data_IF_542367137986
#
_entry.id   IF_542367137986
#
_cell.length_a   1.000
_cell.length_b   1.000
_cell.length_c   1.000
_cell.angle_alpha   90.00
_cell.angle_beta   90.00
_cell.angle_gamma   90.00
#
_symmetry.space_group_name_H-M   'P 1'
#
loop_
_entity.id
_entity.type
_entity.pdbx_description
1 polymer ?
#
# COMPACT_ATOMS: atom_id res chain seq x y z
N UNK A 1 -87.97 -12.05 -12.73
CA UNK A 1 -86.87 -10.86 -11.97
C UNK A 1 -86.32 -11.49 -11.11
N UNK A 2 -84.90 -11.70 -11.52
CA UNK A 2 -83.50 -12.31 -10.50
C UNK A 2 -82.47 -11.80 -11.16
N UNK A 3 -81.64 -10.66 -10.13
CA UNK A 3 -80.91 -10.16 -10.21
C UNK A 3 -79.54 -10.46 -9.69
N UNK A 4 -78.39 -11.30 -10.05
CA UNK A 4 -77.35 -11.84 -9.43
C UNK A 4 -76.55 -10.55 -9.57
N UNK A 5 -75.70 -10.13 -8.26
CA UNK A 5 -74.70 -8.98 -8.17
C UNK A 5 -73.63 -10.17 -7.99
N UNK A 6 -72.68 -10.05 -8.93
CA UNK A 6 -71.49 -11.00 -8.75
C UNK A 6 -70.73 -8.97 -8.04
N UNK A 7 -69.75 -9.82 -6.55
CA UNK A 7 -69.22 -9.33 -6.23
C UNK A 7 -67.83 -9.65 -6.51
N UNK A 8 -66.90 -8.41 -6.74
CA UNK A 8 -65.61 -8.52 -7.38
C UNK A 8 -64.93 -8.47 -6.43
N UNK A 9 -63.74 -9.67 -5.78
CA UNK A 9 -62.70 -9.50 -4.65
C UNK A 9 -61.60 -8.64 -5.28
N UNK A 10 -61.21 -7.95 -5.06
CA UNK A 10 -60.11 -6.89 -5.32
C UNK A 10 -58.75 -7.85 -4.70
N UNK A 11 -57.69 -8.74 -4.83
CA UNK A 11 -56.73 -9.11 -4.43
C UNK A 11 -55.42 -7.71 -3.82
N UNK A 12 -55.55 -7.14 -2.91
CA UNK A 12 -53.94 -6.52 -2.85
C UNK A 12 -52.95 -6.86 -2.44
N UNK A 13 -52.15 -7.26 -3.48
CA UNK A 13 -50.62 -7.75 -3.37
C UNK A 13 -50.03 -6.89 -2.30
N UNK A 14 -49.64 -7.02 -0.99
CA UNK A 14 -48.24 -6.59 -0.76
C UNK A 14 -47.68 -6.55 -1.45
N UNK A 15 -47.22 -4.89 -2.08
CA UNK A 15 -45.80 -4.52 -2.69
C UNK A 15 -44.35 -4.66 -1.22
N UNK A 16 -43.74 -5.91 -1.59
CA UNK A 16 -42.57 -6.14 -0.78
C UNK A 16 -41.82 -4.83 -1.04
N UNK A 17 -40.55 -4.61 0.21
CA UNK A 17 -39.62 -3.24 0.29
C UNK A 17 -38.79 -3.80 -1.18
N UNK A 18 -38.45 -3.06 -2.38
CA UNK A 18 -37.91 -2.80 -3.01
C UNK A 18 -36.37 -3.27 -2.75
N UNK A 19 -35.74 -4.19 -2.66
CA UNK A 19 -34.49 -4.73 -2.47
C UNK A 19 -33.76 -3.73 -3.84
N UNK A 20 -33.07 -2.91 -2.68
CA UNK A 20 -32.10 -2.11 -3.76
C UNK A 20 -31.24 -3.12 -4.78
N UNK A 21 -30.88 -2.96 -6.20
CA UNK A 21 -30.15 -3.67 -6.80
C UNK A 21 -28.65 -3.50 -6.49
N UNK A 22 -28.21 -4.86 -6.15
CA UNK A 22 -26.64 -4.64 -6.11
C UNK A 22 -25.71 -3.87 -7.13
N UNK A 23 -25.06 -3.36 -6.50
CA UNK A 23 -24.25 -2.89 -7.43
C UNK A 23 -23.31 -3.57 -8.28
N UNK A 24 -23.33 -3.65 -9.60
CA UNK A 24 -22.33 -4.09 -11.11
C UNK A 24 -20.66 -4.22 -10.31
N UNK A 25 -20.17 -5.16 -9.76
CA UNK A 25 -19.00 -4.99 -9.39
C UNK A 25 -17.69 -4.75 -10.26
N UNK A 26 -18.07 -4.71 -11.91
CA UNK A 26 -16.74 -4.44 -12.47
C UNK A 26 -16.75 -2.60 -12.57
N UNK A 27 -17.97 -2.03 -12.67
CA UNK A 27 -17.81 -0.13 -12.36
C UNK A 27 -17.48 0.00 -11.19
N UNK A 28 -17.69 -0.66 -10.23
CA UNK A 28 -16.74 -0.38 -9.24
C UNK A 28 -15.08 -0.49 -9.39
N UNK A 29 -14.78 -1.62 -9.70
CA UNK A 29 -13.51 -2.04 -9.66
C UNK A 29 -12.74 -0.87 -10.41
N UNK A 30 -13.57 -0.60 -11.85
CA UNK A 30 -12.89 0.40 -12.19
C UNK A 30 -12.53 1.61 -11.94
N UNK A 31 -13.79 2.02 -11.32
CA UNK A 31 -13.75 3.47 -10.34
C UNK A 31 -12.50 3.59 -9.50
N UNK A 32 -12.66 2.61 -8.64
CA UNK A 32 -11.47 2.50 -7.50
C UNK A 32 -9.84 2.26 -8.55
N UNK A 33 -9.93 1.89 -9.32
CA UNK A 33 -8.70 1.83 -10.12
C UNK A 33 -8.18 3.39 -10.81
N UNK A 34 -9.01 3.58 -11.62
CA UNK A 34 -9.11 4.79 -12.03
C UNK A 34 -8.79 6.11 -10.80
N UNK A 35 -9.67 6.00 -9.85
CA UNK A 35 -9.52 7.40 -9.15
C UNK A 35 -8.71 7.49 -8.07
N UNK A 36 -8.35 6.14 -7.44
CA UNK A 36 -7.63 5.52 -6.35
C UNK A 36 -6.20 5.08 -6.72
N UNK A 37 -5.91 4.09 -7.63
CA UNK A 37 -4.81 3.28 -7.72
C UNK A 37 -3.89 3.85 -8.82
N UNK A 38 -4.58 4.19 -10.07
CA UNK A 38 -3.83 4.71 -11.20
C UNK A 38 -3.02 5.95 -10.99
N UNK A 39 -3.93 7.16 -10.21
CA UNK A 39 -2.94 8.46 -9.95
C UNK A 39 -2.36 8.03 -9.18
N UNK A 40 -1.92 7.17 -7.77
CA UNK A 40 -1.56 7.43 -6.56
C UNK A 40 0.24 6.43 -7.74
N UNK A 41 0.02 5.52 -8.12
CA UNK A 41 1.13 5.03 -8.78
C UNK A 41 1.41 6.17 -9.67
N UNK A 42 0.88 7.21 -10.41
CA UNK A 42 1.66 7.70 -11.19
C UNK A 42 2.15 9.25 -10.33
N UNK A 43 2.40 9.44 -9.46
CA UNK A 43 2.35 10.18 -8.46
C UNK A 43 3.81 9.35 -7.59
N UNK A 44 3.72 8.32 -7.45
CA UNK A 44 5.20 7.47 -7.07
C UNK A 44 5.72 7.38 -8.26
N UNK A 45 5.54 6.77 -9.56
CA UNK A 45 6.85 6.81 -10.68
C UNK A 45 6.95 8.53 -10.39
N UNK A 46 6.29 9.25 -10.27
CA UNK A 46 6.86 10.86 -10.43
C UNK A 46 7.86 11.15 -9.19
N UNK A 47 7.51 10.99 -8.77
CA UNK A 47 8.39 10.95 -7.02
C UNK A 47 10.00 9.95 -7.21
N UNK A 48 9.57 8.89 -7.88
CA UNK A 48 10.99 7.87 -7.82
C UNK A 48 11.82 8.74 -8.99
N UNK A 49 11.43 8.94 -10.04
CA UNK A 49 11.86 9.70 -11.27
C UNK A 49 12.41 10.90 -10.50
N UNK A 50 11.95 12.24 -9.37
CA UNK A 50 12.92 13.20 -9.35
C UNK A 50 13.42 12.14 -7.96
N UNK A 51 13.89 11.31 -7.74
CA UNK A 51 14.67 10.98 -6.36
C UNK A 51 15.58 10.00 -7.67
N UNK A 52 15.60 9.32 -8.68
CA UNK A 52 16.99 9.12 -9.96
C UNK A 52 17.21 10.23 -9.83
N UNK A 53 16.76 11.60 -10.48
CA UNK A 53 17.53 12.95 -10.65
C UNK A 53 18.17 13.30 -9.84
N UNK A 54 17.54 13.41 -8.64
CA UNK A 54 18.51 13.62 -7.41
C UNK A 54 19.87 13.35 -7.04
N UNK A 55 19.48 11.98 -7.28
CA UNK A 55 21.09 11.11 -7.26
C UNK A 55 21.53 10.95 -8.48
N UNK A 56 21.47 11.05 -9.90
CA UNK A 56 22.02 11.29 -10.53
C UNK A 56 22.98 12.75 -10.54
N UNK A 57 22.63 13.60 -10.51
CA UNK A 57 22.74 14.90 -9.48
C UNK A 57 23.80 15.25 -8.90
N UNK A 58 23.65 14.55 -7.14
CA UNK A 58 24.69 14.16 -6.53
C UNK A 58 25.49 13.80 -6.68
N UNK A 59 26.05 12.81 -7.68
CA UNK A 59 27.10 11.91 -7.99
C UNK A 59 27.32 12.11 -9.29
N UNK A 60 27.02 13.34 -9.65
CA UNK A 60 28.07 13.80 -11.30
C UNK A 60 29.43 13.91 -11.35
N UNK A 61 30.03 14.31 -9.92
CA UNK A 61 31.32 14.88 -9.73
C UNK A 61 31.97 13.10 -9.26
N UNK A 62 31.44 12.78 -9.05
CA UNK A 62 31.88 11.06 -8.56
C UNK A 62 32.20 11.55 -6.82
N UNK A 63 32.36 12.99 -6.52
CA UNK A 63 31.99 12.79 -4.92
C UNK A 63 31.00 12.91 -4.36
N UNK A 64 30.31 11.48 -3.21
CA UNK A 64 29.38 11.65 -2.39
C UNK A 64 29.26 12.71 -1.70
N UNK A 65 29.11 13.44 -1.59
CA UNK A 65 28.76 14.80 -0.63
C UNK A 65 28.91 15.73 -0.93
N UNK A 66 28.06 16.65 -1.79
CA UNK A 66 27.60 18.01 -1.49
C UNK A 66 26.04 18.47 -0.92
N UNK A 67 25.34 17.79 -0.77
CA UNK A 67 23.96 17.61 -0.19
C UNK A 67 22.96 17.02 0.04
N UNK A 68 23.63 15.92 0.64
CA UNK A 68 22.39 14.90 1.59
C UNK A 68 21.16 15.35 2.02
N UNK A 69 20.56 16.62 2.04
CA UNK A 69 19.14 17.37 2.61
C UNK A 69 18.47 16.74 1.54
N UNK A 70 18.80 17.38 0.36
CA UNK A 70 18.12 17.36 -1.30
C UNK A 70 17.63 15.34 -1.14
N UNK A 71 18.91 14.36 -1.21
CA UNK A 71 18.60 13.40 -1.27
C UNK A 71 17.72 12.62 -0.28
N UNK A 72 17.85 13.06 1.10
CA UNK A 72 16.84 12.46 2.32
C UNK A 72 15.44 13.10 2.12
N UNK A 73 15.40 14.44 1.34
CA UNK A 73 13.77 14.92 0.96
C UNK A 73 13.05 14.02 -0.18
N UNK A 74 14.16 13.52 -0.91
CA UNK A 74 13.81 13.44 -2.31
C UNK A 74 13.19 11.83 -1.79
N UNK A 75 14.24 11.32 -0.73
CA UNK A 75 13.54 9.76 -0.24
C UNK A 75 12.31 9.69 0.28
N UNK A 76 12.28 10.57 0.74
CA UNK A 76 10.96 10.58 1.64
C UNK A 76 9.66 11.06 1.12
N UNK A 77 9.57 11.87 -0.06
CA UNK A 77 8.68 12.17 -0.92
C UNK A 77 8.46 10.51 -1.86
N UNK A 78 9.57 10.13 -2.20
CA UNK A 78 9.28 8.97 -3.52
C UNK A 78 9.00 7.93 -2.33
N UNK A 79 9.23 7.40 -0.87
CA UNK A 79 8.89 6.80 -0.53
C UNK A 79 7.25 6.69 0.56
N UNK A 80 6.89 8.26 0.60
CA UNK A 80 5.44 8.33 0.58
C UNK A 80 4.56 7.85 -0.57
N UNK A 81 5.16 7.96 -2.22
CA UNK A 81 4.42 7.31 -3.11
C UNK A 81 4.21 5.85 -2.76
N UNK A 82 4.88 5.46 -2.51
CA UNK A 82 5.32 4.03 -1.87
C UNK A 82 4.19 3.63 -1.30
N UNK A 83 4.05 4.45 0.08
CA UNK A 83 3.61 3.90 1.66
C UNK A 83 1.87 3.87 0.60
N UNK A 84 1.78 5.29 0.30
CA UNK A 84 0.57 5.34 -0.84
C UNK A 84 -0.12 4.03 -1.59
N UNK A 85 0.51 3.35 -2.00
CA UNK A 85 -0.38 2.13 -2.86
C UNK A 85 0.29 0.55 -2.32
N UNK A 86 1.24 0.11 -1.21
CA UNK A 86 1.94 -0.54 -0.61
C UNK A 86 0.55 -1.18 -0.09
N UNK A 87 -0.76 -0.91 0.04
CA UNK A 87 -1.83 -1.90 0.48
C UNK A 87 -1.99 -2.83 -0.89
N UNK A 88 -1.68 -2.34 -2.12
CA UNK A 88 -2.24 -2.91 -3.41
C UNK A 88 -1.87 -4.11 -3.87
N UNK A 89 -2.22 -4.65 -3.42
CA UNK A 89 -1.61 -6.69 -4.36
C UNK A 89 -2.47 -6.61 -5.73
N UNK A 90 -2.92 -5.83 -5.95
CA UNK A 90 -3.73 -6.62 -7.64
C UNK A 90 -2.97 -5.93 -8.55
N UNK A 91 -3.35 -6.52 -9.63
CA UNK A 91 -2.73 -5.84 -10.85
C UNK A 91 -1.41 -6.16 -11.16
N UNK A 92 -0.68 -5.15 -12.27
CA UNK A 92 1.03 -5.20 -12.13
C UNK A 92 1.46 -5.50 -11.15
N UNK A 93 1.82 -4.51 -9.82
CA UNK A 93 2.19 -4.45 -8.90
C UNK A 93 2.47 -6.22 -7.88
N UNK A 94 2.18 -7.04 -8.59
CA UNK A 94 1.90 -8.67 -8.14
C UNK A 94 2.86 -9.22 -9.06
N UNK A 95 3.22 -8.50 -10.27
CA UNK A 95 4.52 -9.54 -10.84
C UNK A 95 5.66 -9.49 -10.60
N UNK A 96 6.47 -9.99 -10.82
CA UNK A 96 8.38 -10.23 -10.83
C UNK A 96 8.67 -9.40 -9.51
N UNK A 97 7.92 -10.00 -8.68
CA UNK A 97 8.40 -9.25 -7.12
C UNK A 97 8.10 -8.22 -6.77
N UNK A 98 7.76 -7.52 -7.56
CA UNK A 98 7.87 -6.27 -7.84
C UNK A 98 7.81 -5.40 -6.02
N UNK A 99 6.75 -6.30 -5.14
CA UNK A 99 6.86 -5.16 -3.93
C UNK A 99 7.78 -5.21 -3.30
N UNK A 100 8.52 -6.90 -3.01
CA UNK A 100 10.05 -7.07 -2.28
C UNK A 100 10.98 -6.30 -2.97
N UNK A 101 11.00 -6.20 -4.30
CA UNK A 101 11.79 -5.59 -5.05
C UNK A 101 11.79 -4.00 -4.84
N UNK A 102 10.64 -3.28 -4.30
CA UNK A 102 10.54 -2.00 -3.88
C UNK A 102 10.71 -1.64 -2.04
N UNK A 103 10.17 -2.69 -1.73
CA UNK A 103 10.38 -2.98 -0.14
C UNK A 103 10.17 -3.89 0.71
N UNK A 104 11.88 -4.54 0.74
CA UNK A 104 11.95 -5.66 1.36
C UNK A 104 11.97 -5.80 2.94
N UNK A 105 10.95 -6.13 3.49
CA UNK A 105 10.97 -6.42 4.80
C UNK A 105 9.43 -7.20 5.36
N UNK A 106 9.46 -7.93 6.82
CA UNK A 106 10.31 -7.03 7.81
C UNK A 106 12.08 -7.87 7.62
N UNK A 107 12.84 -7.15 7.83
CA UNK A 107 14.14 -7.86 7.93
C UNK A 107 14.41 -8.36 9.51
N UNK A 108 13.69 -9.39 9.84
CA UNK A 108 14.52 -10.21 10.94
C UNK A 108 15.89 -10.52 10.87
N UNK A 109 16.42 -10.39 9.83
CA UNK A 109 17.94 -11.54 9.72
C UNK A 109 19.12 -10.22 9.26
N UNK A 110 18.66 -8.98 9.07
CA UNK A 110 19.96 -8.05 8.66
C UNK A 110 19.99 -8.59 7.07
N UNK A 111 18.79 -9.24 6.12
CA UNK A 111 19.62 -9.72 5.33
C UNK A 111 19.78 -7.99 4.18
N UNK A 112 19.23 -7.23 4.40
CA UNK A 112 19.49 -5.66 3.69
C UNK A 112 20.95 -5.77 4.08
N UNK A 113 21.71 -5.64 5.02
CA UNK A 113 22.81 -5.19 5.13
C UNK A 113 24.14 -5.73 4.30
N UNK A 114 23.64 -7.43 4.53
CA UNK A 114 24.32 -8.47 3.64
C UNK A 114 24.27 -8.12 2.09
N UNK A 115 23.27 -8.23 1.56
CA UNK A 115 22.77 -7.96 0.23
C UNK A 115 23.61 -6.33 -0.35
N UNK A 116 23.39 -5.86 0.30
CA UNK A 116 23.92 -4.14 0.65
C UNK A 116 25.31 -3.81 0.33
N UNK A 117 26.13 -4.67 1.08
CA UNK A 117 27.57 -5.11 0.82
C UNK A 117 28.00 -5.95 -0.49
N UNK A 118 27.34 -6.43 -0.33
CA UNK A 118 27.45 -7.88 -1.93
C UNK A 118 27.11 -6.46 -3.60
N UNK A 119 26.35 -5.55 -3.24
CA UNK A 119 26.24 -4.70 -4.14
C UNK A 119 26.75 -3.94 -4.25
N UNK A 120 27.61 -3.27 -3.24
CA UNK A 120 28.38 -2.32 -3.09
C UNK A 120 30.04 -2.85 -3.28
N UNK A 121 30.19 -4.04 -3.27
CA UNK A 121 31.83 -4.75 -4.16
C UNK A 121 31.41 -4.74 -5.23
N UNK A 122 30.60 -5.10 -5.92
CA UNK A 122 29.77 -5.16 -7.73
C UNK A 122 30.21 -3.74 -7.76
N UNK A 123 29.94 -2.59 -7.30
CA UNK A 123 30.06 -1.64 -7.62
C UNK A 123 31.28 -1.32 -7.61
N UNK A 124 32.34 -2.13 -7.19
CA UNK A 124 33.48 -1.70 -7.41
C UNK A 124 34.25 -1.55 -8.67
N UNK A 125 33.51 -2.66 -9.25
CA UNK A 125 34.16 -2.81 -10.79
C UNK A 125 33.49 -2.25 -11.73
N UNK A 126 32.81 -1.47 -11.46
CA UNK A 126 31.97 -0.37 -12.69
C UNK A 126 30.90 -0.02 -12.21
N UNK A 127 29.71 0.64 -13.14
CA UNK A 127 28.86 0.64 -12.91
C UNK A 127 27.55 -0.20 -13.12
N UNK A 128 26.82 -0.25 -12.00
CA UNK A 128 25.29 -0.85 -11.74
C UNK A 128 24.31 -1.06 -13.15
N UNK A 129 24.09 -2.09 -13.66
CA UNK A 129 23.44 -2.07 -14.67
C UNK A 129 21.89 -2.65 -14.63
N UNK A 130 20.75 -2.20 -14.97
CA UNK A 130 19.60 -2.31 -14.48
C UNK A 130 19.34 -4.28 -14.19
N UNK A 131 20.28 -4.94 -14.98
CA UNK A 131 20.20 -6.40 -14.83
C UNK A 131 21.24 -7.39 -13.67
N UNK A 132 22.07 -6.12 -13.57
CA UNK A 132 22.81 -6.66 -11.93
C UNK A 132 21.72 -6.26 -11.37
N UNK A 133 21.30 -5.35 -11.21
CA UNK A 133 20.16 -4.72 -9.93
C UNK A 133 19.04 -5.87 -10.11
N UNK A 134 18.92 -6.20 -11.14
CA UNK A 134 17.46 -7.17 -11.33
C UNK A 134 18.28 -8.80 -10.33
N UNK A 135 19.62 -9.10 -10.91
CA UNK A 135 19.82 -10.20 -10.58
C UNK A 135 20.47 -10.39 -9.29
N UNK A 136 20.93 -9.45 -8.14
CA UNK A 136 21.22 -9.50 -6.62
C UNK A 136 19.69 -9.48 -6.14
N UNK A 137 20.34 -9.79 -4.78
CA UNK A 137 18.90 -9.99 -3.96
C UNK A 137 18.02 -8.92 -3.77
N UNK A 138 16.68 -9.27 -3.65
CA UNK A 138 15.94 -8.30 -3.49
C UNK A 138 15.87 -6.86 -2.55
N UNK A 139 16.76 -7.89 -1.65
CA UNK A 139 16.97 -7.20 -0.22
C UNK A 139 18.07 -6.08 -0.37
N UNK A 140 18.38 -5.88 -1.69
CA UNK A 140 19.41 -4.86 -1.61
C UNK A 140 19.10 -3.76 -3.30
N UNK A 141 17.96 -3.81 -3.66
CA UNK A 141 16.70 -3.27 -4.95
C UNK A 141 16.34 -2.34 -4.53
N UNK A 142 15.47 -2.04 -3.38
CA UNK A 142 14.69 -1.00 -3.19
C UNK A 142 15.00 0.15 -1.84
N UNK A 143 13.81 0.68 -1.58
CA UNK A 143 13.82 1.63 -0.09
C UNK A 143 14.70 1.53 1.04
N UNK A 144 14.44 -0.08 1.39
CA UNK A 144 15.04 -0.45 2.99
C UNK A 144 16.31 -0.68 2.47
N UNK A 145 17.32 -0.54 1.42
CA UNK A 145 18.70 -0.40 0.89
C UNK A 145 19.16 0.88 1.02
N UNK A 146 18.08 1.80 0.08
CA UNK A 146 18.38 3.07 0.13
C UNK A 146 18.31 3.83 1.08
N UNK A 147 18.03 3.51 1.98
CA UNK A 147 17.87 4.33 3.16
C UNK A 147 19.01 4.28 4.40
N UNK A 148 19.44 2.94 3.93
CA UNK A 148 20.67 2.49 4.45
C UNK A 148 21.90 3.12 3.74
N UNK A 149 21.66 3.35 2.81
CA UNK A 149 22.50 4.36 1.88
C UNK A 149 22.71 6.18 2.03
N UNK A 150 21.71 6.38 2.78
CA UNK A 150 21.15 7.78 2.94
C UNK A 150 21.33 8.17 4.25
N UNK A 151 20.97 6.98 5.37
CA UNK A 151 20.99 7.40 7.37
C UNK A 151 21.64 7.14 7.75
N UNK A 152 22.96 5.60 7.08
CA UNK A 152 23.97 5.03 7.90
C UNK A 152 24.71 5.68 7.72
N UNK A 153 25.67 5.75 8.81
CA UNK A 153 27.58 5.95 8.15
C UNK A 153 27.49 5.84 7.53
N UNK A 154 28.86 6.47 6.90
CA UNK A 154 29.70 6.24 5.23
C UNK A 154 30.71 5.54 5.46
N UNK A 155 30.55 4.31 4.67
CA UNK A 155 31.82 3.35 4.87
C UNK A 155 31.61 2.64 3.28
N UNK A 156 33.18 2.72 3.35
CA UNK A 156 33.85 2.39 1.89
C UNK A 156 33.78 3.60 1.11
N UNK A 157 34.13 3.30 0.33
CA UNK A 157 34.57 4.30 -1.20
C UNK A 157 33.20 5.14 -2.27
N UNK A 158 33.05 6.53 -1.65
CA UNK A 158 32.08 7.47 -2.10
C UNK A 158 31.45 7.05 -3.33
N UNK A 159 32.39 7.23 -4.69
CA UNK A 159 32.07 6.51 -6.05
C UNK A 159 31.34 5.40 -5.97
N UNK A 160 31.43 4.34 -5.15
CA UNK A 160 31.03 2.89 -5.16
C UNK A 160 29.41 3.20 -4.31
N UNK A 161 29.56 4.10 -3.76
CA UNK A 161 28.27 4.54 -2.52
C UNK A 161 27.50 5.38 -3.62
N UNK A 162 27.94 6.32 -4.53
CA UNK A 162 27.11 6.84 -5.72
C UNK A 162 26.35 5.79 -6.78
N UNK A 163 27.45 5.12 -6.86
CA UNK A 163 26.54 3.98 -7.60
C UNK A 163 26.13 3.08 -7.51
N UNK A 164 25.53 2.54 -6.67
CA UNK A 164 24.56 1.88 -5.50
C UNK A 164 23.26 3.27 -5.27
N UNK A 165 23.56 3.99 -5.01
CA UNK A 165 22.29 5.21 -4.76
C UNK A 165 21.65 5.63 -6.09
N UNK A 166 22.59 5.67 -6.84
CA UNK A 166 21.53 5.64 -7.85
C UNK A 166 20.89 4.35 -8.61
N UNK A 167 21.67 3.40 -9.28
CA UNK A 167 21.28 2.04 -9.30
C UNK A 167 19.98 1.41 -8.72
N UNK A 168 20.06 2.07 -7.48
CA UNK A 168 18.45 1.71 -6.38
C UNK A 168 17.83 2.65 -7.22
N UNK A 169 17.71 3.64 -7.04
CA UNK A 169 16.82 4.75 -7.46
C UNK A 169 16.49 4.49 -8.88
N UNK A 170 17.32 4.69 -9.56
CA UNK A 170 16.59 4.06 -11.02
C UNK A 170 15.96 2.55 -11.03
N UNK A 171 16.03 1.46 -9.93
CA UNK A 171 15.36 0.37 -10.38
C UNK A 171 14.01 0.80 -9.51
N UNK A 172 13.51 1.36 -8.53
CA UNK A 172 12.44 1.80 -7.69
C UNK A 172 11.78 2.83 -8.86
N UNK A 173 12.26 3.88 -10.03
CA UNK A 173 11.69 4.60 -10.88
C UNK A 173 11.21 3.25 -11.72
N UNK A 174 11.68 2.41 -12.53
CA UNK A 174 11.70 1.76 -13.46
C UNK A 174 10.44 0.82 -13.00
N UNK A 175 10.19 0.14 -11.65
CA UNK A 175 8.99 -0.44 -11.36
C UNK A 175 8.04 0.35 -11.65
N UNK A 176 7.98 1.33 -10.69
CA UNK A 176 7.05 2.32 -10.22
C UNK A 176 6.54 2.68 -12.39
N UNK A 177 7.21 3.03 -12.88
CA UNK A 177 6.92 3.93 -14.32
C UNK A 177 6.09 2.03 -14.87
N UNK A 178 6.65 1.03 -15.03
CA UNK A 178 6.41 -0.27 -15.29
C UNK A 178 5.19 -0.29 -14.80
N UNK A 179 4.56 -0.47 -13.84
CA UNK A 179 3.48 -0.62 -12.95
C UNK A 179 2.02 0.78 -13.69
N UNK A 180 2.54 2.07 -14.10
CA UNK A 180 1.80 2.45 -14.65
C UNK A 180 1.61 2.29 -15.80
N UNK A 181 2.22 2.04 -16.95
CA UNK A 181 2.43 1.82 -18.27
C UNK A 181 1.54 0.62 -18.57
N UNK A 182 1.80 -0.33 -17.23
CA UNK A 182 0.88 -1.51 -17.82
C UNK A 182 -0.52 -1.63 -17.43
N UNK A 183 -0.65 -0.78 -16.32
CA UNK A 183 -2.27 -0.39 -15.78
C UNK A 183 -3.20 0.45 -16.85
N UNK A 184 -2.10 1.68 -17.66
CA UNK A 184 -2.52 2.03 -18.97
C UNK A 184 -2.47 1.67 -20.24
N UNK A 185 -1.91 0.76 -20.32
CA UNK A 185 -1.77 0.06 -21.90
C UNK A 185 -3.15 -0.31 -22.59
N UNK A 186 -3.41 0.01 -23.79
CA UNK A 186 -4.54 -0.50 -24.77
C UNK A 186 -5.21 -2.00 -24.26
N UNK A 187 -4.33 -2.62 -23.85
CA UNK A 187 -4.62 -4.05 -23.68
C UNK A 187 -4.32 -4.71 -21.93
N UNK A 188 -3.81 -3.16 -21.16
CA UNK A 188 -3.57 -3.80 -19.46
C UNK A 188 -5.25 -3.69 -18.94
N UNK A 189 -4.62 -4.61 -17.66
CA UNK A 189 -5.85 -4.91 -17.07
C UNK A 189 -7.28 -3.68 -16.88
N UNK A 190 -7.25 -2.67 -16.74
CA UNK A 190 -8.53 -1.09 -16.51
C UNK A 190 -8.81 -1.61 -17.99
N UNK A 191 -8.06 -1.28 -19.24
CA UNK A 191 -8.86 -1.41 -20.42
C UNK A 191 -9.47 -2.90 -20.49
N UNK A 192 -8.77 -3.75 -20.47
CA UNK A 192 -9.82 -4.88 -20.38
C UNK A 192 -11.17 -4.89 -19.70
N UNK A 193 -10.86 -4.41 -18.34
CA UNK A 193 -11.68 -4.23 -17.45
C UNK A 193 -13.18 -3.60 -17.97
N UNK A 194 -12.96 -2.07 -18.60
CA UNK A 194 -13.49 -1.52 -19.11
C UNK A 194 -14.36 -2.38 -20.07
N UNK A 195 -14.27 -2.85 -20.54
CA UNK A 195 -14.27 -4.43 -21.85
C UNK A 195 -15.66 -4.86 -20.91
N UNK A 196 -15.36 -5.35 -19.77
CA UNK A 196 -16.05 -6.34 -19.14
C UNK A 196 -15.31 -7.38 -19.41
N UNK A 197 -13.96 -7.57 -19.66
CA UNK A 197 -13.63 -8.75 -19.94
C UNK A 197 -12.13 -9.00 -18.37
N UNK A 198 -11.72 -10.13 -17.66
CA UNK A 198 -10.89 -10.60 -17.27
C UNK A 198 -9.06 -9.88 -17.55
N UNK A 199 -8.38 -9.86 -16.90
CA UNK A 199 -6.95 -10.17 -17.16
C UNK A 199 -6.17 -11.19 -16.34
N UNK A 200 -5.56 -11.89 -17.75
CA UNK A 200 -4.93 -13.34 -16.99
C UNK A 200 -4.00 -13.59 -16.22
N UNK A 201 -3.63 -12.49 -15.26
CA UNK A 201 -2.35 -11.85 -14.77
C UNK A 201 -3.48 -11.13 -13.36
N UNK A 202 -4.40 -10.82 -13.38
CA UNK A 202 -4.52 -9.77 -12.48
C UNK A 202 -5.87 -10.30 -11.65
N UNK A 203 -6.79 -10.60 -13.07
CA UNK A 203 -8.20 -11.03 -12.36
C UNK A 203 -8.85 -11.56 -13.57
N UNK A 204 -9.29 -13.09 -13.19
CA UNK A 204 -10.40 -13.35 -13.63
C UNK A 204 -11.44 -13.22 -14.62
N UNK A 205 -11.99 -11.78 -13.68
CA UNK A 205 -13.30 -11.59 -14.43
C UNK A 205 -13.65 -10.04 -13.69
N UNK A 206 -14.68 -9.27 -14.13
CA UNK A 206 -14.42 -8.00 -12.91
C UNK A 206 -15.25 -8.34 -11.96
N UNK A 207 -15.86 -9.63 -11.17
CA UNK A 207 -16.61 -9.85 -10.50
C UNK A 207 -15.30 -9.85 -9.02
N UNK A 208 -14.44 -10.90 -10.04
CA UNK A 208 -13.02 -10.92 -9.06
C UNK A 208 -11.82 -9.74 -8.92
N UNK A 209 -11.80 -8.85 -9.61
CA UNK A 209 -11.04 -7.19 -10.15
C UNK A 209 -11.86 -6.93 -8.20
N UNK A 210 -13.55 -6.57 -8.57
CA UNK A 210 -13.90 -6.06 -7.31
C UNK A 210 -13.48 -6.28 -5.72
N UNK A 211 -13.50 -8.33 -5.73
CA UNK A 211 -13.10 -8.69 -4.78
C UNK A 211 -11.59 -8.92 -4.20
N UNK A 212 -10.68 -8.93 -5.48
CA UNK A 212 -9.46 -8.57 -4.86
C UNK A 212 -9.24 -6.69 -4.30
N UNK A 213 -9.52 -6.07 -4.63
CA UNK A 213 -9.64 -4.64 -4.51
C UNK A 213 -10.09 -4.38 -2.81
N UNK A 214 -11.26 -5.54 -2.83
CA UNK A 214 -11.74 -5.45 -1.48
C UNK A 214 -11.08 -5.84 -0.64
N UNK A 215 -10.49 -7.12 -0.88
CA UNK A 215 -8.99 -7.63 -0.55
C UNK A 215 -8.33 -7.09 0.37
N UNK A 216 -7.80 -6.37 -1.01
CA UNK A 216 -6.40 -5.17 -0.34
C UNK A 216 -6.99 -4.42 0.51
N UNK A 217 -8.25 -3.22 0.07
CA UNK A 217 -8.69 -2.55 0.99
C UNK A 217 -8.51 -3.59 2.67
N UNK A 218 -9.19 -4.09 2.94
CA UNK A 218 -9.27 -5.05 4.12
C UNK A 218 -7.75 -5.12 4.83
N UNK A 219 -7.13 -6.36 3.92
CA UNK A 219 -5.56 -6.60 4.40
C UNK A 219 -4.99 -5.48 4.44
N UNK A 220 -5.13 -4.51 3.74
CA UNK A 220 -4.10 -3.11 3.91
C UNK A 220 -4.31 -2.82 5.38
N UNK A 221 -5.44 -2.28 6.14
CA UNK A 221 -5.73 -1.88 7.21
C UNK A 221 -5.39 -3.05 8.15
N UNK A 222 -4.93 -4.59 7.77
CA UNK A 222 -4.84 -5.76 8.47
C UNK A 222 -3.19 -5.70 8.52
N UNK A 223 -2.63 -5.74 7.45
CA UNK A 223 -0.77 -5.48 7.50
C UNK A 223 -0.35 -3.88 8.24
N UNK A 224 -0.95 -2.96 7.99
CA UNK A 224 -0.45 -2.08 9.49
C UNK A 224 -0.29 -2.38 10.38
N UNK A 225 -1.61 -2.81 11.15
CA UNK A 225 -1.59 -3.77 12.68
C UNK A 225 0.03 -4.80 12.49
N UNK A 226 -0.57 -5.64 12.05
CA UNK A 226 0.01 -7.06 12.19
C UNK A 226 1.62 -7.06 11.52
N UNK A 227 1.88 -5.80 10.76
CA UNK A 227 3.25 -6.06 10.18
C UNK A 227 3.77 -4.65 10.89
N UNK A 228 3.39 -3.44 11.17
CA UNK A 228 4.01 -2.29 11.20
C UNK A 228 3.55 -1.88 13.19
N UNK A 229 2.71 -2.12 13.34
CA UNK A 229 2.68 -1.80 14.66
C UNK A 229 2.91 -2.57 15.86
N UNK A 230 2.14 -3.91 15.46
CA UNK A 230 2.23 -4.94 16.69
C UNK A 230 3.39 -5.73 16.76
N UNK A 231 4.47 -5.62 15.73
CA UNK A 231 5.85 -5.89 16.07
C UNK A 231 6.84 -4.77 16.71
N UNK A 232 6.33 -3.99 16.67
CA UNK A 232 7.41 -3.04 17.41
C UNK A 232 6.36 -2.96 18.99
N UNK A 233 5.32 -2.52 19.20
CA UNK A 233 4.84 -3.06 20.71
C UNK A 233 5.31 -3.45 20.77
N UNK A 234 5.23 -5.53 20.71
CA UNK A 234 5.80 -6.40 21.33
C UNK A 234 4.38 -6.55 22.51
N UNK A 235 4.82 -8.01 23.49
CA UNK A 235 3.42 -8.20 24.49
C UNK A 235 3.88 -7.09 25.57
N UNK A 236 4.44 -6.24 25.95
CA UNK A 236 4.40 -5.22 26.88
C UNK A 236 5.50 -4.31 26.74
N UNK A 237 6.10 -2.78 27.29
CA UNK A 237 7.13 -2.32 27.56
C UNK A 237 8.27 -2.62 27.13
N UNK A 238 8.43 -3.56 28.08
CA UNK A 238 9.86 -4.06 28.12
C UNK A 238 10.11 -5.13 26.96
N UNK A 239 9.47 -5.42 26.56
CA UNK A 239 9.13 -6.85 25.32
C UNK A 239 8.85 -5.85 24.33
N UNK A 240 9.12 -4.24 23.62
CA UNK A 240 8.68 -3.30 22.87
C UNK A 240 10.40 -3.59 21.82
N UNK A 241 10.04 -3.72 20.24
CA UNK A 241 10.85 -3.69 19.71
C UNK A 241 11.33 -2.39 18.71
N UNK A 242 11.90 -1.46 19.02
CA UNK A 242 11.96 -0.06 18.46
C UNK A 242 12.19 -0.29 16.88
N UNK A 243 13.58 -1.11 16.69
CA UNK A 243 14.10 -1.14 15.35
C UNK A 243 13.28 -1.81 14.70
N UNK A 244 12.17 -2.63 14.95
CA UNK A 244 11.47 -3.51 13.79
C UNK A 244 10.20 -2.30 13.33
N UNK A 245 10.16 -1.11 14.03
CA UNK A 245 9.50 0.04 13.42
C UNK A 245 10.11 0.43 11.68
N UNK A 246 9.42 0.12 10.53
CA UNK A 246 9.55 0.08 9.52
C UNK A 246 9.81 1.40 8.96
N UNK A 247 11.26 1.38 8.55
CA UNK A 247 11.72 2.90 8.40
C UNK A 247 12.34 3.80 9.58
N UNK A 248 12.38 3.29 10.65
CA UNK A 248 12.97 3.84 11.67
C UNK A 248 14.37 4.70 11.34
N UNK A 249 15.02 4.21 10.68
CA UNK A 249 16.60 4.94 10.59
C UNK A 249 16.21 6.94 10.09
N UNK A 250 14.91 6.11 9.05
CA UNK A 250 14.97 8.31 8.08
C UNK A 250 13.35 8.44 9.48
N UNK A 251 13.25 7.73 10.43
CA UNK A 251 12.11 8.13 11.26
C UNK A 251 11.04 8.79 10.66
N UNK A 252 10.77 7.65 9.73
CA UNK A 252 9.45 7.70 9.02
C UNK A 252 8.72 6.54 9.18
N UNK A 253 8.70 5.95 10.45
CA UNK A 253 7.47 4.85 10.57
C UNK A 253 6.04 5.62 10.85
N UNK A 254 5.86 6.42 11.72
CA UNK A 254 4.44 7.03 11.64
C UNK A 254 3.70 7.97 10.39
N UNK A 255 4.73 8.64 9.91
CA UNK A 255 4.65 9.30 8.18
C UNK A 255 3.93 7.78 6.94
N UNK A 256 4.86 6.95 7.07
CA UNK A 256 4.10 5.74 6.32
C UNK A 256 2.82 5.57 6.64
N UNK A 257 2.78 4.85 7.71
CA UNK A 257 1.02 4.95 8.18
C UNK A 257 0.03 6.07 8.28
N UNK A 258 0.61 7.12 8.27
CA UNK A 258 -0.54 7.91 8.04
C UNK A 258 -0.95 8.35 6.39
N UNK A 259 -0.25 7.80 5.97
CA UNK A 259 0.05 7.96 4.12
C UNK A 259 -1.16 6.50 4.17
N UNK A 260 -0.16 5.62 4.28
CA UNK A 260 -1.59 4.31 4.08
C UNK A 260 -2.59 4.41 4.28
N UNK A 261 -3.12 4.84 5.54
CA UNK A 261 -4.44 5.09 5.96
C UNK A 261 -4.95 5.79 5.29
N UNK A 262 -4.82 7.18 4.62
CA UNK A 262 -5.44 7.99 3.55
C UNK A 262 -5.64 7.28 2.72
N UNK A 263 -4.88 6.41 2.21
CA UNK A 263 -5.26 5.81 1.06
C UNK A 263 -6.22 4.35 1.00
N UNK A 264 -5.93 3.78 2.60
CA UNK A 264 -7.10 2.88 2.35
C UNK A 264 -8.13 3.52 2.79
N UNK A 265 -8.78 4.54 3.25
CA UNK A 265 -9.50 5.15 3.30
C UNK A 265 -10.69 5.45 2.16
N UNK A 266 -9.77 6.40 1.04
CA UNK A 266 -9.88 6.94 -0.06
C UNK A 266 -10.72 5.41 -0.52
N UNK A 267 -9.80 4.16 -0.97
CA UNK A 267 -10.72 3.13 -1.46
C UNK A 267 -11.54 2.61 -0.89
N UNK A 268 -11.49 3.10 0.52
CA UNK A 268 -12.80 2.52 1.31
C UNK A 268 -14.37 3.56 1.09
N UNK A 269 -14.31 4.56 0.68
CA UNK A 269 -14.90 5.79 0.31
C UNK A 269 -15.69 5.43 -1.01
N UNK A 270 -14.56 5.09 -2.04
CA UNK A 270 -14.69 4.20 -4.02
C UNK A 270 -16.00 3.15 -3.08
N UNK A 271 -15.77 2.23 -2.63
CA UNK A 271 -16.75 1.27 -1.81
C UNK A 271 -18.13 1.74 -1.58
N UNK A 272 -17.91 2.06 -0.48
CA UNK A 272 -18.76 2.79 0.69
C UNK A 272 -19.99 3.70 -0.34
N UNK A 273 -19.75 4.36 -1.27
CA UNK A 273 -20.10 4.70 -2.25
C UNK A 273 -21.64 4.17 -2.85
N UNK A 274 -21.37 2.93 -2.85
CA UNK A 274 -22.08 2.37 -3.37
C UNK A 274 -22.74 1.50 -2.53
N UNK A 275 -22.71 1.50 -1.38
CA UNK A 275 -23.60 0.74 -0.03
C UNK A 275 -24.93 1.75 0.43
N UNK A 276 -25.72 0.48 0.95
CA UNK A 276 -26.47 1.89 1.77
C UNK A 276 -26.23 2.83 2.70
N UNK A 277 -26.77 3.91 2.68
CA UNK A 277 -26.74 5.03 3.29
C UNK A 277 -26.21 5.07 4.82
N UNK A 278 -26.80 4.37 5.35
CA UNK A 278 -26.30 4.03 7.13
C UNK A 278 -25.36 3.22 6.90
N UNK A 279 -25.01 2.53 5.91
CA UNK A 279 -23.48 1.31 6.32
C UNK A 279 -22.65 2.05 5.54
N UNK A 280 -22.51 2.80 4.69
CA UNK A 280 -21.47 3.99 4.38
C UNK A 280 -21.31 5.12 5.00
N UNK A 281 -22.35 5.13 6.05
CA UNK A 281 -21.96 6.35 7.36
C UNK A 281 -21.36 5.85 8.22
N UNK A 282 -21.33 4.14 8.63
CA UNK A 282 -21.01 3.85 9.60
C UNK A 282 -19.48 3.65 9.38
N UNK A 283 -19.12 2.86 7.78
CA UNK A 283 -17.77 3.23 7.83
C UNK A 283 -17.12 4.00 7.08
N UNK A 284 -17.54 5.43 6.97
CA UNK A 284 -17.26 6.61 7.04
C UNK A 284 -16.08 6.98 8.49
N UNK A 285 -17.45 7.09 9.30
CA UNK A 285 -17.37 6.94 10.37
C UNK A 285 -15.84 6.13 11.63
N UNK A 286 -16.26 4.93 10.82
CA UNK A 286 -14.71 3.39 11.54
C UNK A 286 -13.34 4.38 10.54
N UNK A 287 -13.29 4.43 9.32
CA UNK A 287 -11.77 5.34 8.71
C UNK A 287 -11.90 6.59 9.41
N UNK A 288 -12.94 7.56 9.94
CA UNK A 288 -12.35 8.70 9.96
C UNK A 288 -11.81 8.59 11.43
N UNK A 289 -11.70 7.49 12.49
CA UNK A 289 -11.93 7.45 14.28
C UNK A 289 -9.83 6.72 13.84
N UNK A 290 -10.18 5.81 12.44
CA UNK A 290 -8.84 5.06 11.89
C UNK A 290 -7.55 6.38 11.69
N UNK A 291 -8.00 7.14 10.75
CA UNK A 291 -7.06 8.36 10.27
C UNK A 291 -6.89 9.21 11.41
N UNK A 292 -7.99 9.67 12.32
CA UNK A 292 -7.75 10.35 13.50
C UNK A 292 -6.54 9.87 14.47
N UNK A 293 -7.23 8.24 15.02
CA UNK A 293 -5.64 7.69 15.62
C UNK A 293 -4.17 7.33 15.09
N UNK A 294 -3.92 7.31 13.83
CA UNK A 294 -2.71 7.42 12.90
C UNK A 294 -2.32 8.80 12.83
N UNK A 295 -2.61 10.05 12.87
CA UNK A 295 -2.65 11.34 13.05
C UNK A 295 -2.14 11.35 14.55
N UNK A 296 -2.61 10.82 15.46
CA UNK A 296 -1.97 11.27 16.90
C UNK A 296 -0.38 9.95 17.13
N UNK A 297 -0.30 8.76 16.26
CA UNK A 297 0.99 8.61 16.55
C UNK A 297 2.11 9.48 16.82
N UNK A 298 2.74 8.91 17.71
CA UNK A 298 3.80 9.60 18.00
C UNK A 298 5.21 9.13 16.87
N UNK A 299 6.01 10.71 16.80
CA UNK A 299 6.70 10.11 15.07
C UNK A 299 7.94 9.37 15.43
N UNK A 300 8.30 8.91 16.63
CA UNK A 300 9.64 7.64 17.01
C UNK A 300 8.16 6.96 17.41
N UNK A 301 7.96 5.93 17.03
CA UNK A 301 7.12 4.68 17.21
C UNK A 301 7.89 3.40 17.95
N UNK A 302 8.81 3.43 17.65
CA UNK A 302 10.07 2.86 18.44
C UNK A 302 10.70 2.76 19.58
N UNK A 303 10.75 4.56 20.33
CA UNK A 303 11.08 5.15 21.52
C UNK A 303 9.51 4.89 22.03
N UNK A 304 8.75 5.46 21.53
CA UNK A 304 7.12 5.57 22.48
C UNK A 304 6.41 4.01 23.03
N UNK A 305 7.12 3.29 22.15
CA UNK A 305 7.11 1.59 22.73
C UNK A 305 7.39 1.47 23.85
N UNK A 306 8.32 1.60 24.02
CA UNK A 306 9.25 1.47 25.70
C UNK A 306 8.25 2.22 26.80
N UNK A 307 7.67 3.43 26.12
CA UNK A 307 6.83 3.97 27.24
C UNK A 307 5.79 3.87 27.86
N UNK A 308 5.21 3.27 28.67
CA UNK A 308 3.91 2.97 29.21
C UNK A 308 3.31 4.12 29.30
N UNK A 309 3.26 5.48 28.89
CA UNK A 309 2.35 6.35 28.68
C UNK A 309 1.84 6.79 27.20
N UNK A 310 3.18 6.86 26.51
CA UNK A 310 2.91 7.02 25.34
C UNK A 310 2.81 6.17 23.95
N UNK A 311 2.96 4.46 24.38
CA UNK A 311 2.46 3.28 24.02
C UNK A 311 0.91 3.43 23.48
N UNK A 312 0.53 4.06 24.56
CA UNK A 312 -1.41 3.66 24.70
C UNK A 312 -1.95 4.54 23.50
N UNK A 313 -1.14 5.66 22.37
CA UNK A 313 -1.18 6.14 21.32
C UNK A 313 -1.27 5.08 19.96
N UNK A 314 -0.44 4.35 20.22
CA UNK A 314 -0.16 3.25 18.93
C UNK A 314 -0.99 2.08 19.56
N UNK A 315 -1.67 1.35 20.96
CA UNK A 315 -2.46 0.43 20.38
C UNK A 315 -3.88 0.71 21.09
N UNK A 316 -4.33 2.75 20.82
CA UNK A 316 -5.25 2.88 20.06
C UNK A 316 -5.63 3.35 18.84
N UNK A 317 -4.56 3.11 18.17
CA UNK A 317 -3.83 3.15 16.73
C UNK A 317 -4.64 2.00 16.34
N UNK A 318 -4.02 0.37 16.52
CA UNK A 318 -4.11 -1.09 16.81
C UNK A 318 -5.49 -1.15 16.74
N UNK A 319 -6.58 -0.55 17.58
CA UNK A 319 -7.78 -1.11 18.11
C UNK A 319 -8.83 -0.01 17.19
N UNK A 320 -8.34 1.40 16.71
CA UNK A 320 -9.29 1.90 15.69
C UNK A 320 -9.02 1.29 14.41
N UNK A 321 -7.49 0.99 13.61
CA UNK A 321 -7.54 -0.16 12.13
C UNK A 321 -7.91 -1.18 12.43
N UNK A 322 -8.22 -1.90 13.71
CA UNK A 322 -9.30 -3.32 13.73
C UNK A 322 -10.55 -2.77 13.27
N UNK A 323 -11.02 -1.74 14.37
CA UNK A 323 -12.50 -1.59 13.80
C UNK A 323 -12.78 -1.04 12.71
N UNK A 324 -11.54 -0.49 11.70
CA UNK A 324 -12.07 -0.06 10.46
C UNK A 324 -11.89 -1.26 9.59
N UNK A 325 -11.20 -2.27 9.63
CA UNK A 325 -11.21 -3.45 8.72
C UNK A 325 -12.12 -4.21 9.43
N UNK A 326 -12.62 -4.58 10.23
CA UNK A 326 -13.77 -5.45 10.93
C UNK A 326 -15.43 -4.81 10.25
N UNK A 327 -15.33 -3.40 10.14
CA UNK A 327 -16.48 -2.93 9.49
C UNK A 327 -16.82 -2.89 7.95
N UNK A 328 -15.14 -3.47 7.17
CA UNK A 328 -14.96 -3.44 5.91
C UNK A 328 -15.66 -5.00 5.69
N UNK A 329 -15.22 -5.74 6.46
CA UNK A 329 -14.99 -7.34 6.66
C UNK A 329 -16.60 -7.92 6.83
N UNK A 330 -17.18 -7.38 8.25
CA UNK A 330 -18.54 -7.73 8.20
C UNK A 330 -19.69 -7.01 7.57
N UNK A 331 -19.43 -6.12 7.22
CA UNK A 331 -20.78 -4.95 6.55
C UNK A 331 -20.49 -4.68 5.30
N UNK A 332 -19.59 -3.75 4.96
CA UNK A 332 -19.27 -3.29 3.86
C UNK A 332 -19.33 -4.16 2.42
N UNK A 333 -18.31 -5.12 2.61
CA UNK A 333 -18.54 -6.49 1.78
C UNK A 333 -19.48 -7.31 1.17
N UNK A 334 -20.02 -7.77 2.59
CA UNK A 334 -21.31 -8.57 2.50
C UNK A 334 -22.50 -7.55 1.81
N UNK A 335 -22.60 -5.93 2.02
CA UNK A 335 -23.67 -5.56 1.79
C UNK A 335 -23.52 -4.95 0.50
N UNK A 336 -22.27 -4.81 0.10
CA UNK A 336 -21.64 -5.16 -1.35
C UNK A 336 -22.12 -6.12 -2.66
N UNK A 337 -22.17 -7.54 -1.98
CA UNK A 337 -22.26 -9.12 -2.49
C UNK A 337 -20.48 -9.06 -2.80
N UNK A 338 -19.43 -8.54 -2.42
CA UNK A 338 -18.19 -8.84 -2.87
C UNK A 338 -17.90 -9.58 -2.11
N UNK A 339 -17.09 -10.91 -2.33
CA UNK A 339 -16.65 -11.80 -1.29
C UNK A 339 -15.35 -11.26 -1.33
N UNK A 340 -14.69 -11.62 0.17
CA UNK A 340 -13.14 -11.36 0.14
C UNK A 340 -12.26 -12.67 -0.22
N UNK A 341 -11.18 -12.51 -0.83
CA UNK A 341 -10.41 -13.73 -1.15
C UNK A 341 -9.56 -13.77 -0.24
N UNK A 342 -8.36 -14.81 -0.26
CA UNK A 342 -7.38 -15.32 0.92
C UNK A 342 -6.46 -13.89 0.92
N UNK A 343 -6.26 -13.41 1.62
CA UNK A 343 -4.94 -12.95 1.64
C UNK A 343 -3.54 -13.63 2.75
N UNK A 344 -2.48 -12.83 1.96
CA UNK A 344 -0.87 -13.50 2.81
C UNK A 344 -1.16 -13.56 4.34
N UNK A 345 -1.75 -13.07 4.98
CA UNK A 345 -1.74 -13.26 6.57
C UNK A 345 -3.29 -14.14 6.98
N UNK A 346 -4.37 -14.65 6.32
CA UNK A 346 -5.10 -16.14 6.52
C UNK A 346 -4.36 -17.48 6.66
N UNK A 347 -3.36 -17.42 6.67
CA UNK A 347 -2.52 -18.65 6.65
C UNK A 347 -0.83 -18.55 6.65
N UNK A 348 -1.26 -18.37 8.37
CA UNK A 348 0.16 -18.64 9.01
C UNK A 348 -0.27 -18.91 10.19
#
# INVERSE_FOLDING_TARGET
MARSLAATLALLAPAGPALAKTPEPGPLAVKAIETVIVPRYEAFAKATAAQTDAWTKACADGDFAPDLGALREAYQTAADGWAAVEFVTTGPIATSLRPDRVFFGPDRRNTVAKALAELTAKARDGDLSPETVRGVSVAAQGFPALERVLYEPAEGEAAARCRVGVAIAKNLSGIAADVVTEWKAETGPLARLKRGEGDPLSFADPAQAAARLMTDLAGGVQRVNDVKLLPVLGSSADAARAKAAEGWRSGRSARAIRVTMASVADLARVFAAAAPVDLAAADAKAFAAAQASAAKLPDDLGEAATEPKRRKAIEAAVASFKAAQTDVVQKLAPALGVPLGFNALDGD
#
